data_IF_174609458419
#
_entry.id   IF_174609458419
#
_cell.length_a   1.000
_cell.length_b   1.000
_cell.length_c   1.000
_cell.angle_alpha   90.00
_cell.angle_beta   90.00
_cell.angle_gamma   90.00
#
_symmetry.space_group_name_H-M   'P 1'
#
loop_
_entity.id
_entity.type
_entity.pdbx_description
1 polymer ?
#
# COMPACT_ATOMS: atom_id res chain seq x y z
N UNK A 1 -17.13 2.20 1.48
CA UNK A 1 -17.62 1.75 2.58
C UNK A 1 -16.96 0.22 2.05
N UNK A 2 -17.02 0.07 0.94
CA UNK A 2 -16.05 -1.70 0.39
C UNK A 2 -16.87 -2.91 0.57
N UNK A 3 -18.15 -2.66 1.05
CA UNK A 3 -19.23 -3.85 0.95
C UNK A 3 -19.53 -4.31 -0.05
N UNK A 4 -19.73 -5.56 -0.17
CA UNK A 4 -19.59 -6.38 -1.50
C UNK A 4 -18.46 -6.83 -1.78
N UNK A 5 -18.42 -7.78 -2.68
CA UNK A 5 -17.33 -8.61 -3.28
C UNK A 5 -16.15 -7.15 -4.08
N UNK A 6 -14.83 -7.37 -3.44
CA UNK A 6 -14.03 -6.35 -4.46
C UNK A 6 -14.27 -6.96 -5.74
N UNK A 7 -14.86 -6.33 -6.44
CA UNK A 7 -14.19 -6.56 -8.11
C UNK A 7 -12.91 -5.87 -8.53
N UNK A 8 -11.90 -5.40 -7.65
CA UNK A 8 -10.53 -4.75 -7.83
C UNK A 8 -9.64 -6.01 -7.19
N UNK A 9 -9.35 -5.67 -8.65
CA UNK A 9 -7.61 -6.46 -8.27
C UNK A 9 -6.70 -5.96 -7.48
N UNK A 10 -5.40 -6.24 -6.55
CA UNK A 10 -4.60 -5.66 -6.01
C UNK A 10 -3.81 -4.96 -6.63
N UNK A 11 -3.82 -5.23 -7.84
CA UNK A 11 -3.20 -4.53 -9.07
C UNK A 11 -3.88 -3.24 -9.31
N UNK A 12 -5.00 -3.04 -9.48
CA UNK A 12 -6.11 -2.08 -9.62
C UNK A 12 -5.71 -1.37 -8.43
N UNK A 13 -5.93 -1.66 -7.12
CA UNK A 13 -5.67 -0.54 -5.97
C UNK A 13 -4.23 -0.29 -5.90
N UNK A 14 -3.27 -1.18 -6.12
CA UNK A 14 -1.93 -0.09 -6.21
C UNK A 14 -1.95 0.87 -7.08
N UNK A 15 -2.16 0.61 -8.21
CA UNK A 15 -2.44 1.82 -9.23
C UNK A 15 -3.75 3.18 -8.91
N UNK A 16 -4.36 2.99 -8.31
CA UNK A 16 -5.25 3.84 -7.83
C UNK A 16 -4.55 4.78 -6.97
N UNK A 17 -3.74 3.89 -5.82
CA UNK A 17 -2.84 4.63 -5.06
C UNK A 17 -1.27 5.50 -6.09
N UNK A 18 -1.29 4.88 -7.03
CA UNK A 18 -0.01 5.72 -7.86
C UNK A 18 -0.53 6.71 -8.58
N UNK A 19 -1.64 6.59 -9.22
CA UNK A 19 -3.06 7.80 -9.37
C UNK A 19 -3.00 8.84 -8.57
N UNK A 20 -3.19 8.84 -7.09
CA UNK A 20 -3.57 9.74 -5.83
C UNK A 20 -2.17 10.37 -6.09
N UNK A 21 -0.80 9.52 -5.38
CA UNK A 21 0.09 9.95 -5.16
C UNK A 21 0.91 10.84 -6.45
N UNK A 22 0.62 10.67 -7.38
CA UNK A 22 0.63 11.34 -9.35
C UNK A 22 0.01 12.46 -9.37
N UNK A 23 -0.98 12.73 -8.70
CA UNK A 23 -1.95 13.94 -8.51
C UNK A 23 -2.67 14.00 -9.55
N UNK A 24 -3.44 12.63 -10.10
CA UNK A 24 -4.30 11.89 -11.33
C UNK A 24 -3.68 11.69 -12.47
N UNK A 25 -2.21 11.28 -12.67
CA UNK A 25 -1.86 10.50 -13.89
C UNK A 25 -1.54 9.09 -13.37
N UNK A 26 -0.99 8.51 -14.62
CA UNK A 26 -0.35 7.02 -14.22
C UNK A 26 0.13 6.75 -15.86
N UNK A 27 1.24 5.71 -14.94
CA UNK A 27 1.54 4.89 -16.55
C UNK A 27 0.82 3.47 -16.43
N UNK A 28 0.49 2.67 -17.59
CA UNK A 28 -0.21 1.58 -16.92
C UNK A 28 0.96 0.93 -16.45
N UNK A 29 0.44 -0.11 -15.68
CA UNK A 29 1.51 -0.52 -14.68
C UNK A 29 1.89 -1.89 -15.57
N UNK A 30 3.13 -2.68 -15.61
CA UNK A 30 3.30 -3.90 -16.40
C UNK A 30 4.65 -4.26 -15.51
N UNK A 31 4.58 -5.53 -15.55
CA UNK A 31 6.27 -6.34 -14.90
C UNK A 31 6.87 -6.51 -15.89
N UNK A 32 7.05 -6.11 -16.75
CA UNK A 32 8.29 -6.47 -18.26
C UNK A 32 9.10 -4.98 -18.05
N UNK A 33 10.32 -4.89 -17.39
CA UNK A 33 11.49 -3.73 -17.57
C UNK A 33 11.88 -3.28 -18.95
N UNK A 34 11.86 -3.99 -19.58
CA UNK A 34 12.26 -4.24 -21.34
C UNK A 34 12.35 -5.33 -22.09
N UNK A 35 11.84 -5.03 -23.23
CA UNK A 35 12.18 -5.98 -24.30
C UNK A 35 13.63 -5.83 -25.10
N UNK A 36 14.15 -6.85 -25.32
CA UNK A 36 15.11 -6.72 -26.56
C UNK A 36 16.59 -6.36 -26.19
N UNK A 37 17.32 -5.87 -27.11
CA UNK A 37 18.90 -5.38 -26.42
C UNK A 37 19.05 -4.10 -26.03
N UNK A 38 17.87 -3.09 -26.08
CA UNK A 38 17.68 -1.56 -26.08
C UNK A 38 17.19 -1.29 -24.67
N UNK A 39 17.50 -2.05 -23.47
CA UNK A 39 17.26 -2.30 -21.87
C UNK A 39 16.31 -1.33 -21.73
N UNK A 40 15.15 -0.78 -22.79
CA UNK A 40 14.52 0.34 -22.63
C UNK A 40 12.84 -0.46 -22.55
N UNK A 41 11.63 0.00 -21.78
CA UNK A 41 10.63 -0.53 -22.14
C UNK A 41 9.86 0.16 -23.35
N UNK A 42 9.20 -1.07 -23.83
CA UNK A 42 8.22 -0.67 -25.25
C UNK A 42 7.16 1.14 -24.77
N UNK A 43 7.62 1.70 -25.87
CA UNK A 43 6.78 3.23 -25.72
C UNK A 43 5.45 2.80 -25.02
N UNK A 44 4.22 2.44 -25.48
CA UNK A 44 3.50 2.30 -24.22
C UNK A 44 3.38 2.14 -22.90
N UNK A 45 4.63 1.84 -22.46
CA UNK A 45 4.36 1.33 -21.10
C UNK A 45 5.00 2.73 -20.61
N UNK A 46 5.36 3.84 -21.66
CA UNK A 46 5.81 4.75 -20.92
C UNK A 46 4.74 6.00 -21.00
N UNK A 47 4.43 6.26 -21.66
CA UNK A 47 2.65 7.10 -21.86
C UNK A 47 2.28 7.38 -20.86
N UNK A 48 2.22 8.66 -20.14
CA UNK A 48 1.45 9.15 -19.20
C UNK A 48 -0.07 9.00 -19.61
N UNK A 49 -1.22 8.69 -18.71
CA UNK A 49 -2.63 8.87 -18.82
C UNK A 49 -3.14 9.85 -18.08
N UNK A 50 -4.29 10.26 -18.04
CA UNK A 50 -4.80 11.34 -16.97
C UNK A 50 -6.15 10.91 -16.72
N UNK A 51 -6.41 10.61 -15.81
CA UNK A 51 -8.12 11.12 -14.91
C UNK A 51 -8.71 12.11 -15.50
N UNK A 52 -10.19 11.98 -15.56
CA UNK A 52 -11.21 12.72 -15.92
C UNK A 52 -11.10 14.09 -14.58
N UNK A 53 -10.57 13.54 -13.26
CA UNK A 53 -10.36 14.54 -12.20
C UNK A 53 -9.33 14.98 -12.25
N UNK A 54 -9.73 16.63 -11.33
CA UNK A 54 -8.85 17.82 -11.34
C UNK A 54 -7.38 17.56 -10.87
N UNK A 55 -6.39 17.67 -10.66
CA UNK A 55 -4.94 17.34 -9.96
C UNK A 55 -5.59 18.44 -8.61
N UNK A 56 -6.05 19.06 -8.40
CA UNK A 56 -6.62 19.92 -7.01
C UNK A 56 -7.03 19.23 -6.47
N UNK A 57 -7.72 18.36 -7.11
CA UNK A 57 -8.93 17.16 -6.05
C UNK A 57 -8.12 16.37 -5.32
N UNK A 58 -6.87 15.98 -6.03
CA UNK A 58 -6.03 14.60 -5.01
C UNK A 58 -5.41 15.58 -4.11
N UNK A 59 -5.15 16.55 -4.15
CA UNK A 59 -4.50 17.28 -3.26
C UNK A 59 -5.53 17.28 -1.60
N UNK A 60 -6.56 17.55 -1.82
CA UNK A 60 -7.53 17.34 -0.71
C UNK A 60 -7.55 15.58 0.00
N UNK A 61 -7.11 14.85 -0.84
CA UNK A 61 -7.09 13.61 -0.42
C UNK A 61 -5.87 13.76 0.87
N UNK A 62 -4.89 14.32 0.59
CA UNK A 62 -3.82 13.94 1.08
C UNK A 62 -3.70 13.94 2.80
N UNK A 63 -4.18 15.16 2.84
CA UNK A 63 -4.20 15.07 5.01
C UNK A 63 -5.27 14.42 5.28
N UNK A 64 -5.90 13.77 4.91
CA UNK A 64 -6.84 12.32 5.10
C UNK A 64 -6.09 11.36 5.10
N UNK A 65 -5.52 11.19 4.30
CA UNK A 65 -4.79 9.58 4.36
C UNK A 65 -3.37 10.07 5.23
N UNK A 66 -3.07 11.20 5.22
CA UNK A 66 -2.19 11.22 6.55
C UNK A 66 -2.86 11.10 8.01
N UNK A 67 -3.24 11.49 7.78
CA UNK A 67 -4.45 11.53 9.72
C UNK A 67 -4.31 10.18 9.96
N UNK A 68 -4.88 9.20 8.97
CA UNK A 68 -4.71 7.35 9.14
C UNK A 68 -3.87 7.20 9.85
N UNK A 69 -2.65 7.98 9.67
CA UNK A 69 -1.04 6.98 10.05
C UNK A 69 -0.63 7.40 11.28
N UNK A 70 -1.09 9.13 11.70
CA UNK A 70 -1.01 9.87 12.88
C UNK A 70 -1.92 9.18 14.30
N UNK A 71 -1.71 10.08 15.00
CA UNK A 71 -2.19 10.07 16.40
C UNK A 71 -3.87 9.90 16.39
N UNK A 72 -4.50 8.91 17.00
CA UNK A 72 -5.84 8.93 17.26
C UNK A 72 -6.72 8.15 15.56
N UNK A 73 -5.33 8.21 14.39
CA UNK A 73 -5.87 7.67 13.12
C UNK A 73 -5.52 6.01 13.28
N UNK A 74 -6.43 5.37 12.59
CA UNK A 74 -6.92 3.83 12.43
C UNK A 74 -5.39 3.08 12.06
N UNK A 75 -4.20 3.50 11.60
CA UNK A 75 -3.25 1.95 11.51
C UNK A 75 -2.15 3.33 11.94
N UNK A 76 -2.50 4.02 12.74
CA UNK A 76 -1.18 4.70 14.14
C UNK A 76 -0.28 4.07 14.16
N UNK A 77 -0.05 2.50 14.66
CA UNK A 77 0.40 1.84 15.51
C UNK A 77 1.57 0.87 14.04
N UNK A 78 1.39 1.59 13.01
CA UNK A 78 1.46 1.26 11.22
C UNK A 78 2.73 2.50 11.25
N UNK A 79 2.69 3.60 11.78
CA UNK A 79 3.34 4.20 11.20
C UNK A 79 4.82 4.07 11.34
N UNK A 80 5.65 4.85 10.26
CA UNK A 80 7.20 4.88 10.11
C UNK A 80 7.34 6.30 10.34
N UNK A 81 7.13 7.20 11.13
CA UNK A 81 7.54 8.60 11.49
C UNK A 81 8.58 8.27 12.23
N UNK A 82 8.87 7.33 13.19
CA UNK A 82 10.32 6.75 13.55
C UNK A 82 10.85 6.83 12.80
N UNK A 83 10.86 7.14 11.62
CA UNK A 83 12.29 6.25 10.70
C UNK A 83 12.00 7.40 9.42
N UNK A 84 11.77 8.52 9.58
CA UNK A 84 11.31 9.74 8.96
C UNK A 84 10.54 9.55 7.31
N UNK A 85 9.87 8.10 7.51
CA UNK A 85 8.38 8.22 6.33
C UNK A 85 7.54 7.98 6.46
N UNK A 86 6.73 9.34 5.86
CA UNK A 86 5.52 9.49 5.97
C UNK A 86 4.54 8.68 4.52
N UNK A 87 3.87 7.85 5.60
CA UNK A 87 3.05 7.04 4.65
C UNK A 87 1.91 7.45 4.81
N UNK A 88 1.17 7.71 3.29
CA UNK A 88 -0.54 8.30 2.97
C UNK A 88 -0.63 7.12 2.39
N UNK A 89 -2.06 6.84 3.76
CA UNK A 89 -2.69 5.53 3.16
C UNK A 89 -4.56 5.50 3.88
N UNK A 90 -4.88 4.02 3.24
CA UNK A 90 -6.29 4.06 4.13
C UNK A 90 -6.62 2.72 4.51
N UNK A 91 -6.84 2.06 5.45
CA UNK A 91 -7.26 1.05 5.74
C UNK A 91 -8.41 0.94 5.46
N UNK A 92 -9.22 -1.08 5.40
CA UNK A 92 -10.60 -1.30 5.04
C UNK A 92 -10.10 -2.60 5.62
N UNK A 93 -11.80 -3.06 5.98
CA UNK A 93 -11.89 -4.57 6.21
C UNK A 93 -13.00 -4.86 5.51
N UNK A 94 -13.17 -5.99 4.78
CA UNK A 94 -13.98 -6.67 4.25
C UNK A 94 -15.17 -7.38 5.05
N UNK A 95 -16.19 -7.24 5.36
CA UNK A 95 -16.91 -8.68 5.97
C UNK A 95 -16.63 -9.69 5.00
N UNK A 96 -16.55 -10.96 5.76
CA UNK A 96 -16.88 -12.41 5.45
C UNK A 96 -17.70 -13.11 6.33
N UNK A 97 -18.73 -13.56 5.90
CA UNK A 97 -20.14 -13.98 6.34
C UNK A 97 -19.69 -15.95 7.05
N UNK A 98 -18.71 -16.20 6.58
CA UNK A 98 -17.91 -17.73 6.43
C UNK A 98 -16.68 -17.65 7.38
N UNK A 99 -16.04 -16.60 8.53
CA UNK A 99 -14.69 -16.64 9.22
C UNK A 99 -14.36 -15.36 9.07
N UNK A 100 -13.25 -14.99 9.73
CA UNK A 100 -12.40 -14.10 9.92
C UNK A 100 -12.60 -12.83 8.83
N UNK A 101 -12.69 -11.40 9.06
CA UNK A 101 -13.16 -10.46 8.04
C UNK A 101 -11.94 -10.64 6.85
N UNK A 102 -11.63 -9.90 6.09
CA UNK A 102 -10.70 -9.69 5.50
C UNK A 102 -9.67 -8.37 5.88
N UNK A 103 -8.51 -8.10 5.53
CA UNK A 103 -7.65 -7.43 5.91
C UNK A 103 -7.42 -6.30 5.09
N UNK A 104 -7.67 -5.26 4.60
CA UNK A 104 -6.71 -4.34 3.65
C UNK A 104 -6.35 -2.94 4.18
N UNK A 105 -5.23 -3.05 3.53
CA UNK A 105 -4.51 -1.64 3.69
C UNK A 105 -4.05 -1.11 1.77
N UNK A 106 -3.94 0.23 1.52
CA UNK A 106 -3.68 0.85 0.62
C UNK A 106 -2.78 2.00 1.00
N UNK A 107 -1.52 2.07 0.18
CA UNK A 107 -1.28 3.82 0.26
C UNK A 107 -0.06 3.83 -0.15
N UNK A 108 0.81 4.68 -0.13
CA UNK A 108 1.60 5.49 -1.03
C UNK A 108 2.56 5.92 -0.05
N UNK A 109 4.40 5.97 -0.20
CA UNK A 109 5.27 6.61 0.53
C UNK A 109 6.38 6.92 -0.24
N UNK A 110 6.92 7.96 0.04
CA UNK A 110 7.13 8.83 1.07
C UNK A 110 5.93 9.58 0.75
N UNK A 111 4.90 10.26 1.61
CA UNK A 111 3.75 11.03 1.16
C UNK A 111 4.29 12.73 0.08
N UNK A 112 4.86 12.92 0.38
CA UNK A 112 5.70 14.52 0.08
C UNK A 112 6.29 13.69 -1.57
N UNK A 113 7.00 12.87 -1.70
CA UNK A 113 7.64 12.81 -2.56
C UNK A 113 7.62 11.05 -2.79
N UNK A 114 6.83 10.49 -3.62
CA UNK A 114 5.85 9.21 -3.28
C UNK A 114 7.14 8.32 -4.74
N UNK A 115 7.98 6.97 -3.71
CA UNK A 115 8.56 6.02 -4.28
C UNK A 115 7.55 4.89 -4.74
N UNK A 116 6.67 4.37 -3.77
CA UNK A 116 6.06 3.29 -3.89
C UNK A 116 4.87 3.33 -3.44
N UNK A 117 4.25 2.70 -4.20
CA UNK A 117 2.39 2.61 -3.81
C UNK A 117 2.49 0.98 -3.24
N UNK A 118 1.49 0.67 -2.46
CA UNK A 118 1.27 -0.34 -2.62
C UNK A 118 -0.71 -0.84 -1.99
N UNK A 119 -0.31 -1.84 -2.37
CA UNK A 119 -2.35 -2.26 -2.01
C UNK A 119 -1.28 -3.54 -0.90
N UNK A 120 -2.35 -4.27 0.07
CA UNK A 120 -2.16 -5.27 0.96
C UNK A 120 -3.27 -5.66 1.27
N UNK A 121 -3.57 -7.10 0.70
CA UNK A 121 -5.21 -7.88 0.94
C UNK A 121 -4.74 -9.22 1.66
N UNK A 122 -5.69 -9.28 2.87
CA UNK A 122 -4.98 -10.45 3.97
C UNK A 122 -6.48 -11.57 4.02
N UNK A 123 -6.53 -12.20 3.55
CA UNK A 123 -7.93 -13.40 3.39
C UNK A 123 -7.69 -13.71 5.28
N UNK A 124 -8.91 -13.84 5.54
CA UNK A 124 -9.18 -14.38 6.94
C UNK A 124 -8.17 -13.56 8.32
N UNK A 125 -8.01 -12.30 7.94
CA UNK A 125 -7.04 -11.73 8.89
C UNK A 125 -7.62 -10.86 9.52
N UNK A 126 -8.72 -10.39 10.25
CA UNK A 126 -9.51 -9.60 10.85
C UNK A 126 -8.98 -8.00 10.59
N UNK A 127 -8.81 -6.73 10.90
CA UNK A 127 -9.12 -5.93 10.45
C UNK A 127 -7.90 -5.34 10.06
N UNK A 128 -8.01 -4.93 8.78
CA UNK A 128 -6.87 -3.89 8.33
C UNK A 128 -5.92 -3.21 8.49
N UNK A 129 -6.17 -2.44 10.34
CA UNK A 129 -5.48 -1.79 10.93
C UNK A 129 -4.01 -2.76 11.47
N UNK A 130 -4.97 -3.93 12.40
CA UNK A 130 -3.63 -4.86 12.67
C UNK A 130 -2.84 -6.07 11.91
N UNK A 131 -3.21 -6.53 11.08
CA UNK A 131 -2.90 -7.15 9.96
C UNK A 131 -2.26 -6.35 8.75
N UNK A 132 -3.16 -5.77 8.01
CA UNK A 132 -2.57 -5.15 6.53
C UNK A 132 -1.78 -3.99 6.71
N UNK A 133 -2.11 -3.60 7.54
CA UNK A 133 -1.19 -1.95 7.63
C UNK A 133 0.46 -2.62 8.33
N UNK A 134 0.43 -3.37 9.55
CA UNK A 134 1.94 -3.79 9.65
C UNK A 134 2.32 -4.22 8.41
N UNK A 135 2.00 -4.82 7.26
CA UNK A 135 2.51 -5.83 6.21
C UNK A 135 2.66 -4.58 5.03
N UNK A 136 2.44 -3.36 4.85
CA UNK A 136 2.79 -2.52 4.30
C UNK A 136 4.23 -1.87 4.64
N UNK A 137 3.91 -1.13 5.48
CA UNK A 137 5.19 -0.81 6.68
C UNK A 137 6.08 -1.36 6.27
N UNK A 138 6.12 -2.72 6.63
CA UNK A 138 6.88 -3.35 5.91
C UNK A 138 7.81 -3.42 4.69
N UNK A 139 6.96 -3.21 4.08
CA UNK A 139 7.27 -3.41 2.30
C UNK A 139 7.77 -2.36 2.16
N UNK A 140 7.04 -1.37 2.63
CA UNK A 140 7.43 0.56 2.32
C UNK A 140 9.06 0.81 3.08
N UNK A 141 8.73 0.23 4.66
CA UNK A 141 10.19 0.49 5.08
C UNK A 141 11.49 -0.19 4.21
N UNK A 142 11.34 -1.65 4.03
CA UNK A 142 12.55 -2.31 3.44
C UNK A 142 12.60 -1.82 1.97
N UNK A 143 11.75 -1.62 1.03
CA UNK A 143 11.69 -0.96 -0.45
C UNK A 143 13.17 0.62 -0.12
N UNK A 144 12.08 1.48 1.07
CA UNK A 144 12.84 2.52 0.94
C UNK A 144 14.39 2.68 1.76
N UNK A 145 14.55 2.28 2.57
CA UNK A 145 15.69 1.96 3.59
C UNK A 145 16.83 0.53 2.88
N UNK A 146 16.20 -0.01 2.66
CA UNK A 146 16.67 -1.71 1.95
C UNK A 146 17.02 -2.49 3.05
N UNK A 147 16.10 -2.21 4.27
CA UNK A 147 16.51 -2.84 5.78
C UNK A 147 15.07 -2.21 6.64
N UNK A 148 14.76 -3.27 7.72
CA UNK A 148 13.36 -3.12 8.91
C UNK A 148 14.38 -3.18 9.74
N UNK A 149 14.14 -1.50 10.19
CA UNK A 149 15.07 -0.66 11.37
C UNK A 149 14.80 -1.36 12.93
N UNK A 150 13.86 -1.26 13.41
CA UNK A 150 13.10 -1.07 14.48
C UNK A 150 12.74 -2.72 14.76
N UNK A 151 13.13 -3.15 16.43
CA UNK A 151 13.27 -4.06 16.72
C UNK A 151 11.63 -4.67 16.92
N UNK A 152 10.69 -4.04 17.31
CA UNK A 152 8.93 -4.29 17.07
C UNK A 152 9.09 -4.90 15.28
N UNK A 153 8.97 -3.98 14.14
CA UNK A 153 9.23 -3.98 13.06
C UNK A 153 9.61 -5.41 12.86
N UNK A 154 10.88 -5.56 13.09
CA UNK A 154 11.65 -7.21 13.20
C UNK A 154 10.60 -8.44 13.48
N UNK A 155 10.07 -8.25 14.73
CA UNK A 155 9.28 -8.96 15.69
C UNK A 155 7.74 -9.48 14.74
N UNK A 156 7.29 -8.25 14.04
CA UNK A 156 6.51 -8.40 13.42
C UNK A 156 6.80 -9.34 11.99
N UNK A 157 7.70 -8.70 11.23
CA UNK A 157 8.48 -9.92 9.75
C UNK A 157 8.84 -11.14 10.46
N UNK A 158 9.47 -11.66 11.56
CA UNK A 158 9.25 -12.75 12.40
C UNK A 158 7.98 -13.87 12.24
N UNK A 159 6.96 -12.93 12.60
CA UNK A 159 5.69 -13.47 13.51
C UNK A 159 5.05 -13.99 11.95
N UNK A 160 5.52 -13.21 10.58
CA UNK A 160 4.47 -13.24 8.93
C UNK A 160 5.02 -14.27 8.78
N UNK A 161 6.50 -14.28 8.46
CA UNK A 161 7.58 -15.41 8.17
C UNK A 161 7.36 -16.69 8.32
N UNK A 162 6.67 -17.29 9.71
CA UNK A 162 6.81 -18.28 10.76
C UNK A 162 5.15 -18.59 11.05
N UNK A 163 3.93 -17.89 10.39
CA UNK A 163 3.12 -17.99 11.15
C UNK A 163 2.42 -19.45 10.35
N UNK A 164 2.75 -20.10 9.44
CA UNK A 164 2.01 -21.05 8.89
C UNK A 164 3.79 -22.34 9.58
N UNK A 165 4.42 -22.49 10.18
CA UNK A 165 4.98 -23.41 10.91
C UNK A 165 4.39 -24.09 11.74
N UNK A 166 3.82 -25.58 11.49
CA UNK A 166 3.56 -26.50 11.88
C UNK A 166 4.38 -26.61 13.29
N UNK A 167 3.61 -26.51 14.28
CA UNK A 167 4.73 -26.46 15.74
C UNK A 167 5.78 -27.94 15.56
N UNK A 168 6.86 -28.22 15.21
CA UNK A 168 7.74 -29.10 15.32
C UNK A 168 8.62 -29.23 16.37
#
# INVERSE_FOLDING_TARGET
IGQGEINLTGLQMANMMAIIANKGWYIAPHFVKAIGSTGQPLPRFRTKHYTLVDSANFAALLPGMLAVMRRGGTAEASSLADVGIAIAGKTGTVQNDEGDDHATFVGFAPADHPKIAVAVYLENAGFGATAAAPCAALVIEKYLRGTISSPRRKRWERRMQYRDRPYR
#
